data_IF_539152023618
#
_entry.id   IF_539152023618
#
_cell.length_a   1.000
_cell.length_b   1.000
_cell.length_c   1.000
_cell.angle_alpha   90.00
_cell.angle_beta   90.00
_cell.angle_gamma   90.00
#
_symmetry.space_group_name_H-M   'P 1'
#
loop_
_entity.id
_entity.type
_entity.pdbx_description
1 polymer ?
#
# COMPACT_ATOMS: atom_id res chain seq x y z
N UNK A 1 28.03 -58.22 -36.31
CA UNK A 1 27.33 -57.12 -35.51
C UNK A 1 28.43 -56.03 -35.08
N UNK A 2 29.39 -56.04 -35.69
CA UNK A 2 30.58 -55.02 -35.45
C UNK A 2 30.63 -53.78 -36.45
N UNK A 3 29.67 -53.88 -37.20
CA UNK A 3 29.66 -52.80 -38.39
C UNK A 3 28.71 -51.75 -38.34
N UNK A 4 27.27 -52.25 -37.03
CA UNK A 4 26.14 -51.11 -37.58
C UNK A 4 26.79 -50.41 -35.98
N UNK A 5 27.51 -50.72 -34.78
CA UNK A 5 27.74 -49.14 -33.73
C UNK A 5 29.05 -48.51 -34.00
N UNK A 6 29.49 -49.03 -35.13
CA UNK A 6 30.44 -47.92 -35.98
C UNK A 6 29.75 -46.71 -36.70
N UNK A 7 28.67 -47.40 -37.30
CA UNK A 7 27.99 -46.22 -37.50
C UNK A 7 27.18 -45.45 -37.18
N UNK A 8 26.80 -46.02 -35.60
CA UNK A 8 26.41 -45.13 -34.84
C UNK A 8 27.19 -44.53 -34.26
N UNK A 9 28.68 -44.80 -33.66
CA UNK A 9 28.96 -43.48 -33.16
C UNK A 9 29.67 -42.12 -34.17
N UNK A 10 29.66 -42.58 -35.54
CA UNK A 10 29.90 -41.74 -36.61
C UNK A 10 28.79 -40.92 -37.03
N UNK A 11 27.50 -40.70 -36.67
CA UNK A 11 26.59 -40.15 -36.14
C UNK A 11 26.14 -39.24 -34.88
N UNK A 12 26.72 -40.05 -34.46
CA UNK A 12 26.25 -39.10 -32.97
C UNK A 12 27.76 -38.20 -32.92
N UNK A 13 28.76 -38.56 -33.73
CA UNK A 13 29.87 -37.53 -33.27
C UNK A 13 29.70 -36.08 -34.50
N UNK A 14 29.21 -36.36 -35.90
CA UNK A 14 29.16 -35.42 -35.88
C UNK A 14 27.50 -34.53 -35.94
N UNK A 15 26.75 -35.45 -35.23
CA UNK A 15 25.61 -34.31 -34.80
C UNK A 15 25.88 -33.32 -33.38
N UNK A 16 26.89 -34.14 -32.88
CA UNK A 16 27.91 -33.20 -31.47
C UNK A 16 28.54 -31.90 -32.02
N UNK A 17 29.33 -32.08 -33.28
CA UNK A 17 29.69 -30.67 -33.85
C UNK A 17 28.89 -30.02 -34.54
N UNK A 18 27.65 -30.33 -35.19
CA UNK A 18 26.81 -29.33 -36.24
C UNK A 18 26.29 -28.60 -34.24
N UNK A 19 25.54 -29.31 -33.50
CA UNK A 19 25.24 -28.55 -32.30
C UNK A 19 26.42 -27.36 -31.43
N UNK A 20 27.44 -27.80 -31.37
CA UNK A 20 28.67 -27.46 -31.08
C UNK A 20 28.91 -25.92 -32.02
N UNK A 21 28.77 -25.99 -33.06
CA UNK A 21 29.24 -25.00 -34.40
C UNK A 21 27.74 -23.80 -34.44
N UNK A 22 26.61 -24.79 -34.02
CA UNK A 22 25.54 -23.70 -33.96
C UNK A 22 25.19 -22.76 -32.69
N UNK A 23 25.57 -23.35 -31.64
CA UNK A 23 25.61 -23.03 -30.39
C UNK A 23 26.91 -21.63 -30.25
N UNK A 24 27.59 -22.24 -31.07
CA UNK A 24 29.09 -20.83 -31.48
C UNK A 24 28.54 -19.72 -32.48
N UNK A 25 27.82 -19.83 -33.07
CA UNK A 25 26.68 -19.06 -33.62
C UNK A 25 25.75 -18.03 -33.31
N UNK A 26 25.34 -18.84 -32.38
CA UNK A 26 23.88 -18.09 -31.06
C UNK A 26 25.19 -17.21 -30.46
N UNK A 27 26.07 -17.49 -29.52
CA UNK A 27 27.35 -16.57 -28.84
C UNK A 27 27.77 -15.28 -30.03
N UNK A 28 28.20 -15.80 -30.74
CA UNK A 28 28.54 -14.38 -31.40
C UNK A 28 27.59 -13.28 -31.93
N UNK A 29 26.61 -14.07 -32.72
CA UNK A 29 25.26 -13.52 -33.17
C UNK A 29 24.62 -12.20 -31.33
N UNK A 30 24.66 -13.04 -30.55
CA UNK A 30 24.53 -12.21 -29.01
C UNK A 30 25.51 -11.07 -28.73
N UNK A 31 26.62 -11.61 -28.81
CA UNK A 31 27.68 -10.38 -28.11
C UNK A 31 27.90 -9.22 -29.52
N UNK A 32 27.57 -9.59 -30.83
CA UNK A 32 27.16 -8.42 -31.84
C UNK A 32 26.07 -7.58 -31.46
N UNK A 33 24.77 -8.46 -31.47
CA UNK A 33 23.58 -7.75 -31.09
C UNK A 33 23.96 -6.56 -29.86
N UNK A 34 24.60 -7.20 -28.86
CA UNK A 34 25.10 -6.54 -27.39
C UNK A 34 26.27 -5.52 -27.90
N UNK A 35 26.69 -5.55 -29.09
CA UNK A 35 27.95 -4.37 -28.87
C UNK A 35 27.52 -3.48 -29.35
N UNK A 36 26.84 -3.54 -31.09
CA UNK A 36 25.85 -3.03 -31.57
C UNK A 36 24.99 -1.61 -30.58
N UNK A 37 24.23 -2.45 -29.92
CA UNK A 37 23.59 -1.68 -28.51
C UNK A 37 24.03 -1.02 -28.10
N UNK A 38 25.13 -1.53 -27.20
CA UNK A 38 26.51 0.01 -26.43
C UNK A 38 26.66 0.69 -27.03
N UNK A 39 26.98 0.37 -28.42
CA UNK A 39 27.79 1.53 -29.08
C UNK A 39 26.40 2.55 -29.37
N UNK A 40 25.40 2.22 -30.18
CA UNK A 40 24.41 3.15 -30.27
C UNK A 40 23.80 3.71 -29.14
N UNK A 41 23.68 3.21 -28.22
CA UNK A 41 23.05 3.65 -27.00
C UNK A 41 24.44 4.62 -26.21
N UNK A 42 25.40 4.96 -26.28
CA UNK A 42 26.74 5.64 -26.29
C UNK A 42 26.81 7.12 -26.81
N UNK A 43 26.21 6.59 -28.26
CA UNK A 43 26.50 7.45 -29.52
C UNK A 43 25.35 8.59 -29.27
N UNK A 44 23.98 8.07 -28.76
CA UNK A 44 22.65 8.75 -28.33
C UNK A 44 23.00 9.60 -27.20
N UNK A 45 23.39 8.50 -25.89
CA UNK A 45 23.80 9.72 -24.59
C UNK A 45 24.85 10.86 -24.65
N UNK A 46 25.86 10.90 -25.98
CA UNK A 46 26.34 11.59 -26.49
C UNK A 46 25.39 13.13 -27.37
N UNK A 47 24.55 12.46 -27.97
CA UNK A 47 23.86 13.52 -28.83
C UNK A 47 22.72 14.14 -27.91
N UNK A 48 22.24 13.72 -27.03
CA UNK A 48 21.07 14.11 -26.26
C UNK A 48 21.51 14.92 -25.20
N UNK A 49 23.16 14.59 -25.03
CA UNK A 49 23.63 15.89 -24.40
C UNK A 49 24.13 17.00 -24.78
N UNK A 50 24.17 17.06 -26.32
CA UNK A 50 24.44 18.04 -27.17
C UNK A 50 23.24 19.06 -27.04
N UNK A 51 21.78 18.47 -27.06
CA UNK A 51 20.62 19.23 -26.82
C UNK A 51 20.50 19.66 -25.71
N UNK A 52 20.77 20.87 -25.37
CA UNK A 52 20.31 22.29 -24.80
C UNK A 52 19.19 22.37 -25.06
N UNK A 53 18.66 22.15 -24.07
CA UNK A 53 17.12 22.65 -23.68
C UNK A 53 17.41 24.09 -23.47
N UNK A 54 17.35 24.67 -24.10
CA UNK A 54 17.02 25.92 -23.45
C UNK A 54 15.47 26.18 -22.68
N UNK A 55 15.47 26.11 -21.76
CA UNK A 55 14.41 26.48 -20.95
C UNK A 55 14.52 27.80 -20.15
N UNK A 56 14.48 28.82 -20.58
CA UNK A 56 14.54 30.14 -19.68
C UNK A 56 13.11 29.97 -18.65
N UNK A 57 13.37 29.31 -17.48
CA UNK A 57 12.98 29.74 -16.23
C UNK A 57 13.79 31.27 -15.62
N UNK A 58 12.35 31.77 -15.71
CA UNK A 58 12.51 32.92 -14.87
C UNK A 58 13.23 33.03 -13.89
N UNK A 59 13.92 34.01 -13.39
CA UNK A 59 14.63 33.76 -11.99
C UNK A 59 13.51 34.59 -11.42
N UNK A 60 12.83 33.94 -10.31
CA UNK A 60 12.23 34.91 -9.23
C UNK A 60 13.16 34.95 -8.24
N UNK A 61 14.43 35.59 -7.81
CA UNK A 61 14.82 35.89 -6.95
C UNK A 61 14.34 36.43 -5.84
N UNK A 62 13.83 35.59 -4.76
CA UNK A 62 13.22 36.11 -3.21
C UNK A 62 14.37 35.52 -2.41
N UNK A 63 15.47 36.60 -2.03
CA UNK A 63 16.09 37.04 -1.19
C UNK A 63 15.81 37.04 0.13
N UNK A 64 15.24 35.55 0.73
CA UNK A 64 15.36 35.55 2.93
C UNK A 64 16.63 36.00 3.14
N UNK A 65 16.36 37.54 3.64
CA UNK A 65 17.05 37.83 4.48
C UNK A 65 16.46 37.19 6.32
N UNK A 66 17.48 36.50 7.35
CA UNK A 66 16.61 36.10 8.64
C UNK A 66 17.16 36.81 9.24
N UNK A 67 16.56 37.49 10.30
CA UNK A 67 16.64 38.30 11.00
C UNK A 67 16.01 37.67 12.65
N UNK A 68 16.28 37.80 13.96
CA UNK A 68 16.28 36.68 15.11
C UNK A 68 15.09 37.78 15.86
N UNK A 69 13.92 37.15 15.90
CA UNK A 69 12.87 37.78 16.84
C UNK A 69 13.24 36.90 18.23
N UNK A 70 13.98 38.19 19.72
CA UNK A 70 13.93 38.30 20.67
C UNK A 70 12.93 37.92 21.42
N UNK A 71 12.85 37.27 22.88
CA UNK A 71 11.65 36.89 23.35
C UNK A 71 11.30 37.98 24.69
N UNK A 72 10.59 39.11 24.28
CA UNK A 72 9.66 39.83 25.23
C UNK A 72 8.52 39.19 25.63
N UNK A 73 8.57 39.11 27.35
CA UNK A 73 7.87 39.20 28.61
C UNK A 73 6.78 40.14 28.33
N UNK A 74 5.50 39.86 28.69
CA UNK A 74 4.64 40.32 29.79
C UNK A 74 2.94 39.90 29.41
N UNK A 75 3.02 39.06 30.72
CA UNK A 75 1.37 38.45 30.95
C UNK A 75 0.30 39.71 31.07
N UNK A 76 -0.19 40.11 30.02
CA UNK A 76 -1.32 41.31 30.65
C UNK A 76 -2.71 40.44 30.66
N UNK A 77 -3.57 40.42 32.29
CA UNK A 77 -4.84 40.14 32.10
C UNK A 77 -5.68 40.33 31.23
N UNK A 78 -6.32 39.79 30.06
CA UNK A 78 -7.31 40.47 29.88
C UNK A 78 -8.39 40.59 30.38
N UNK A 79 -9.16 41.33 31.06
CA UNK A 79 -10.50 41.13 32.06
C UNK A 79 -11.55 40.78 30.44
N UNK A 80 -12.74 40.16 31.07
CA UNK A 80 -13.70 39.55 30.48
C UNK A 80 -14.57 40.88 30.19
N UNK A 81 -15.10 41.05 28.43
CA UNK A 81 -16.19 41.79 28.18
C UNK A 81 -17.24 42.22 28.62
N UNK A 82 -17.83 43.18 29.04
CA UNK A 82 -19.67 43.40 29.82
C UNK A 82 -20.16 42.16 28.90
N UNK A 83 -20.94 41.20 29.89
CA UNK A 83 -22.23 40.63 29.37
C UNK A 83 -23.27 41.29 29.17
N UNK A 84 -23.63 42.08 27.53
CA UNK A 84 -24.61 42.18 26.64
C UNK A 84 -25.97 41.22 26.91
N UNK A 85 -26.63 41.71 28.31
CA UNK A 85 -27.90 41.12 28.11
C UNK A 85 -28.93 41.04 27.06
N UNK A 86 -29.10 39.98 26.53
CA UNK A 86 -29.73 39.11 24.88
C UNK A 86 -31.34 39.95 25.32
N UNK A 87 -32.06 40.37 24.75
CA UNK A 87 -33.87 40.65 24.40
C UNK A 87 -34.29 38.66 24.76
N UNK A 88 -35.41 38.68 25.90
CA UNK A 88 -36.03 37.77 26.07
C UNK A 88 -37.04 37.07 25.56
N UNK A 89 -36.94 37.60 24.02
CA UNK A 89 -37.79 37.24 23.05
C UNK A 89 -37.73 36.37 21.72
N UNK A 90 -36.15 36.05 21.62
CA UNK A 90 -35.83 35.29 20.68
C UNK A 90 -35.54 33.74 21.04
N UNK A 91 -35.68 33.30 22.28
CA UNK A 91 -35.36 32.03 22.64
C UNK A 91 -35.88 30.87 22.71
N UNK A 92 -37.69 31.11 22.41
CA UNK A 92 -38.41 30.21 21.63
C UNK A 92 -38.40 29.30 20.35
N UNK A 93 -37.79 30.15 19.01
CA UNK A 93 -37.81 28.95 18.24
C UNK A 93 -36.59 28.40 17.73
N UNK A 94 -35.82 28.08 18.50
CA UNK A 94 -34.40 27.19 18.43
C UNK A 94 -35.42 25.89 18.74
N UNK A 95 -35.64 25.41 18.06
CA UNK A 95 -35.81 23.71 18.06
C UNK A 95 -33.79 23.53 18.45
N UNK A 96 -33.70 23.53 19.75
CA UNK A 96 -32.40 22.60 19.54
C UNK A 96 -32.06 21.35 19.19
N UNK A 97 -31.79 21.10 18.14
CA UNK A 97 -31.31 20.30 17.24
C UNK A 97 -30.42 19.31 18.55
N UNK A 98 -31.03 18.74 19.58
CA UNK A 98 -30.31 18.25 20.51
C UNK A 98 -29.81 16.84 19.50
N UNK A 99 -28.35 16.88 19.25
CA UNK A 99 -27.51 15.57 18.66
C UNK A 99 -27.11 14.60 19.84
N UNK A 100 -28.90 13.88 19.56
CA UNK A 100 -28.91 12.37 19.93
C UNK A 100 -27.27 11.60 20.19
N UNK A 101 -27.33 10.51 20.82
CA UNK A 101 -26.67 9.86 21.03
C UNK A 101 -26.31 8.92 19.72
N UNK A 102 -27.80 9.22 19.33
CA UNK A 102 -28.09 7.93 17.77
C UNK A 102 -27.02 8.46 16.33
N UNK A 103 -27.15 10.02 16.83
CA UNK A 103 -26.72 10.71 15.57
C UNK A 103 -25.39 11.11 15.78
N UNK A 104 -24.85 11.26 17.07
CA UNK A 104 -23.14 11.03 17.44
C UNK A 104 -22.62 9.67 17.20
N UNK A 105 -23.60 8.86 17.27
CA UNK A 105 -22.47 7.73 16.49
C UNK A 105 -22.88 7.37 15.01
N UNK A 106 -23.60 8.30 14.60
CA UNK A 106 -23.79 8.23 12.70
C UNK A 106 -22.43 8.31 12.10
N UNK A 107 -22.31 7.51 10.97
CA UNK A 107 -20.96 7.47 10.59
C UNK A 107 -21.19 8.79 9.77
N UNK A 108 -19.62 9.45 10.09
CA UNK A 108 -19.96 10.72 9.49
C UNK A 108 -19.49 10.76 7.89
N UNK A 109 -19.87 11.74 6.86
CA UNK A 109 -19.68 11.69 5.64
C UNK A 109 -17.97 10.96 5.33
N UNK A 110 -17.79 10.22 4.06
CA UNK A 110 -16.88 9.72 3.51
C UNK A 110 -16.06 11.03 3.30
N UNK A 111 -16.76 12.61 2.29
CA UNK A 111 -16.11 13.59 1.69
C UNK A 111 -16.34 14.37 2.84
N UNK A 112 -15.34 15.35 3.13
CA UNK A 112 -15.08 16.33 4.18
C UNK A 112 -14.38 17.48 3.21
N UNK A 113 -13.64 18.76 4.60
CA UNK A 113 -13.41 19.78 3.85
C UNK A 113 -11.79 19.81 4.45
N UNK A 114 -11.86 18.87 5.42
CA UNK A 114 -10.80 19.03 6.49
C UNK A 114 -9.50 19.03 5.98
N UNK A 115 -8.68 19.57 5.65
CA UNK A 115 -7.07 19.33 5.98
C UNK A 115 -5.95 17.93 6.42
N UNK A 116 -5.31 17.76 5.74
CA UNK A 116 -4.50 16.08 6.57
C UNK A 116 -4.14 16.62 7.81
N UNK A 117 -3.24 18.28 8.21
CA UNK A 117 -3.22 17.59 9.58
C UNK A 117 -4.13 17.85 10.30
N UNK A 118 -5.77 18.67 9.65
CA UNK A 118 -7.08 18.65 11.05
C UNK A 118 -7.27 16.55 11.08
N UNK A 119 -7.28 16.13 9.55
CA UNK A 119 -8.12 14.38 9.61
C UNK A 119 -6.49 13.68 10.93
N UNK A 120 -5.40 14.04 10.68
CA UNK A 120 -4.62 13.13 11.64
C UNK A 120 -5.10 13.72 12.99
N UNK A 121 -5.07 15.07 13.25
CA UNK A 121 -5.53 15.85 14.48
C UNK A 121 -6.50 14.75 15.50
N UNK A 122 -7.85 14.65 14.35
CA UNK A 122 -9.08 14.18 14.44
C UNK A 122 -8.88 13.05 15.05
N UNK A 123 -8.44 12.13 14.31
CA UNK A 123 -8.33 10.45 14.48
C UNK A 123 -7.29 10.04 15.29
N UNK A 124 -6.90 11.45 16.03
CA UNK A 124 -5.65 11.09 17.01
C UNK A 124 -6.68 11.09 18.44
N UNK A 125 -7.61 12.04 18.52
CA UNK A 125 -8.35 12.14 19.58
C UNK A 125 -9.39 11.30 19.66
N UNK A 126 -9.47 9.94 19.38
CA UNK A 126 -10.17 8.68 19.95
C UNK A 126 -10.18 8.03 21.27
N UNK A 127 -11.32 8.42 21.51
CA UNK A 127 -11.45 7.76 23.29
C UNK A 127 -10.91 6.47 23.37
N UNK A 128 -10.31 6.51 24.43
CA UNK A 128 -9.66 5.48 25.17
C UNK A 128 -10.50 4.30 25.77
N UNK A 129 -11.49 4.99 25.93
CA UNK A 129 -13.20 4.43 27.08
C UNK A 129 -12.48 3.05 26.63
N UNK A 130 -12.84 1.68 27.35
CA UNK A 130 -12.99 0.49 27.06
C UNK A 130 -14.27 -0.04 27.16
N UNK A 131 -15.59 0.81 27.33
CA UNK A 131 -16.96 0.38 27.93
C UNK A 131 -17.56 1.73 27.29
N UNK A 132 -18.54 1.10 26.05
CA UNK A 132 -19.31 2.25 25.61
C UNK A 132 -20.78 2.35 26.02
N UNK A 133 -21.87 3.25 25.63
CA UNK A 133 -23.44 3.21 26.06
C UNK A 133 -23.93 2.56 25.68
N UNK A 134 -23.80 1.46 25.06
CA UNK A 134 -23.97 1.18 23.20
C UNK A 134 -23.21 0.09 22.72
N UNK A 135 -24.21 -1.22 22.23
CA UNK A 135 -23.31 -2.18 21.62
C UNK A 135 -22.80 -2.32 20.97
N UNK A 136 -21.32 -2.32 20.97
CA UNK A 136 -20.46 -2.41 19.35
C UNK A 136 -20.24 -3.56 18.75
N UNK A 137 -20.69 -3.71 17.64
CA UNK A 137 -20.40 -4.65 16.55
C UNK A 137 -18.79 -4.22 15.86
N UNK A 138 -18.54 -5.17 16.27
CA UNK A 138 -17.12 -5.34 15.77
C UNK A 138 -17.06 -5.50 13.91
N UNK A 139 -16.10 -4.66 13.40
CA UNK A 139 -16.04 -3.99 12.17
C UNK A 139 -15.03 -4.44 10.97
N UNK A 140 -14.63 -4.93 10.31
CA UNK A 140 -13.49 -4.85 8.96
C UNK A 140 -12.75 -3.84 8.93
N UNK A 141 -12.23 -2.97 8.60
CA UNK A 141 -12.52 -1.71 7.66
C UNK A 141 -11.51 -2.29 6.44
N UNK A 142 -11.77 -1.78 5.36
CA UNK A 142 -11.19 -2.61 4.01
C UNK A 142 -10.98 -0.68 3.22
N UNK A 143 -9.46 -1.32 2.61
CA UNK A 143 -8.69 0.12 2.06
C UNK A 143 -8.41 -0.36 1.01
N UNK A 144 -9.12 0.14 -0.47
CA UNK A 144 -8.60 0.12 -1.95
C UNK A 144 -7.66 0.95 -1.87
N UNK A 145 -6.37 0.78 -2.55
CA UNK A 145 -5.70 1.88 -3.18
C UNK A 145 -5.39 1.61 -4.51
N UNK A 146 -6.21 2.20 -5.64
CA UNK A 146 -6.36 2.66 -7.17
C UNK A 146 -6.31 3.72 -8.09
N UNK A 147 -5.50 3.36 -8.79
CA UNK A 147 -5.71 4.51 -9.98
C UNK A 147 -6.74 4.55 -10.80
N UNK A 148 -7.34 3.81 -10.61
CA UNK A 148 -8.86 4.07 -12.10
C UNK A 148 -9.98 2.56 -11.16
N UNK A 149 -10.32 1.97 -12.56
CA UNK A 149 -11.23 1.08 -11.86
C UNK A 149 -10.72 -0.25 -10.95
N UNK A 150 -11.11 -0.35 -10.44
CA UNK A 150 -10.59 -1.73 -8.88
C UNK A 150 -11.28 -3.30 -9.87
N UNK A 151 -10.49 -3.52 -10.38
CA UNK A 151 -10.57 -4.58 -11.40
C UNK A 151 -11.21 -5.92 -11.03
N UNK A 152 -10.71 -6.18 -9.88
CA UNK A 152 -11.45 -7.56 -8.56
C UNK A 152 -13.02 -6.85 -8.71
N UNK A 153 -13.54 -6.08 -8.57
CA UNK A 153 -14.75 -5.10 -7.72
C UNK A 153 -15.90 -6.24 -7.64
N UNK A 154 -16.72 -6.87 -8.72
CA UNK A 154 -17.17 -8.25 -9.13
C UNK A 154 -17.20 -9.25 -7.86
N UNK A 155 -15.80 -9.58 -8.02
CA UNK A 155 -15.45 -10.58 -7.06
C UNK A 155 -16.02 -10.22 -5.44
N UNK A 156 -15.00 -9.27 -4.93
CA UNK A 156 -16.00 -8.27 -3.54
C UNK A 156 -17.00 -8.01 -3.92
N UNK A 157 -18.01 -7.51 -4.86
CA UNK A 157 -19.48 -7.45 -4.51
C UNK A 157 -19.71 -8.95 -4.14
N UNK A 158 -19.52 -9.78 -4.63
CA UNK A 158 -20.35 -11.70 -3.68
C UNK A 158 -19.09 -11.33 -2.90
N UNK A 159 -18.02 -11.26 -2.09
CA UNK A 159 -17.45 -11.31 -0.96
C UNK A 159 -18.57 -10.49 -0.14
N UNK A 160 -18.80 -9.41 -0.29
CA UNK A 160 -19.49 -8.88 0.79
C UNK A 160 -20.77 -8.69 1.08
N UNK A 161 -21.35 -9.43 -0.30
CA UNK A 161 -22.45 -9.86 -0.03
C UNK A 161 -23.45 -10.39 1.20
N UNK A 162 -24.29 -9.95 1.36
CA UNK A 162 -25.40 -10.46 2.62
C UNK A 162 -24.88 -10.01 4.29
N UNK A 163 -23.04 -9.55 4.06
CA UNK A 163 -22.57 -9.49 5.21
C UNK A 163 -22.38 -7.62 5.63
N UNK A 164 -23.90 -7.00 5.57
CA UNK A 164 -23.77 -5.64 5.37
C UNK A 164 -23.71 -5.17 7.25
N UNK A 165 -22.87 -4.21 7.66
CA UNK A 165 -22.68 -3.88 8.69
C UNK A 165 -21.90 -4.53 9.67
N UNK A 166 -20.90 -5.40 9.04
CA UNK A 166 -19.33 -6.49 9.40
C UNK A 166 -18.62 -5.49 9.14
N UNK A 167 -18.28 -4.66 8.18
CA UNK A 167 -17.31 -4.13 7.75
C UNK A 167 -17.53 -2.66 7.30
N UNK A 168 -16.48 -1.69 6.66
CA UNK A 168 -16.49 -0.43 6.01
C UNK A 168 -15.60 -0.65 4.97
N UNK A 169 -16.14 -0.06 3.78
CA UNK A 169 -15.29 0.16 2.51
C UNK A 169 -14.54 1.19 2.48
N UNK A 170 -13.50 1.71 2.21
CA UNK A 170 -12.69 2.92 1.57
C UNK A 170 -12.03 2.54 0.31
N UNK A 171 -12.42 3.54 -0.80
CA UNK A 171 -11.50 3.68 -2.25
C UNK A 171 -10.65 4.94 -2.36
N UNK A 172 -9.79 5.27 -2.23
CA UNK A 172 -8.63 5.92 -2.40
C UNK A 172 -8.67 5.39 -3.80
N UNK A 173 -9.14 6.55 -4.85
CA UNK A 173 -8.90 6.53 -6.31
C UNK A 173 -7.95 7.63 -6.85
N UNK A 174 -7.27 7.45 -7.94
CA UNK A 174 -6.85 8.59 -8.67
C UNK A 174 -7.89 10.44 -8.18
N UNK A 175 -7.50 11.23 -7.91
CA UNK A 175 -8.89 12.17 -8.19
C UNK A 175 -8.83 12.61 -9.78
N UNK A 176 -8.52 12.78 -10.58
CA UNK A 176 -8.99 12.51 -12.06
C UNK A 176 -9.73 11.07 -12.50
N UNK A 177 -9.76 10.26 -11.86
CA UNK A 177 -10.35 9.15 -12.17
C UNK A 177 -12.22 9.25 -11.80
N UNK A 178 -13.00 9.52 -12.13
CA UNK A 178 -14.67 9.63 -12.07
C UNK A 178 -15.76 8.79 -12.87
N UNK A 179 -15.41 7.76 -12.31
CA UNK A 179 -16.65 6.77 -12.57
C UNK A 179 -17.65 6.74 -11.77
N UNK A 180 -19.36 6.65 -11.82
CA UNK A 180 -19.68 6.40 -11.21
C UNK A 180 -20.34 4.76 -10.97
N UNK A 181 -20.72 4.71 -9.59
CA UNK A 181 -20.51 3.61 -9.13
C UNK A 181 -22.00 3.47 -8.45
N UNK A 182 -23.10 2.30 -9.16
CA UNK A 182 -24.25 2.47 -9.07
C UNK A 182 -24.41 2.34 -7.55
N UNK A 183 -26.13 3.37 -7.15
CA UNK A 183 -26.15 2.98 -6.12
C UNK A 183 -26.45 1.60 -5.19
N UNK A 184 -26.80 0.66 -5.58
CA UNK A 184 -26.72 -0.90 -4.93
C UNK A 184 -25.30 -1.07 -5.18
N UNK A 185 -24.45 -0.63 -5.07
CA UNK A 185 -22.75 -1.69 -5.21
C UNK A 185 -22.62 -1.43 -3.92
N UNK A 186 -21.35 -2.47 -3.27
CA UNK A 186 -21.23 -2.25 -1.57
C UNK A 186 -19.55 -0.75 -1.84
N UNK A 187 -19.91 -0.90 -3.27
CA UNK A 187 -18.53 0.68 -3.62
C UNK A 187 -19.25 1.43 -3.53
N UNK A 188 -20.88 1.95 -3.25
CA UNK A 188 -21.17 3.62 -3.56
C UNK A 188 -20.95 4.02 -2.77
N UNK A 189 -20.61 5.65 -2.75
CA UNK A 189 -20.41 6.47 -1.44
C UNK A 189 -18.96 6.21 -0.39
N UNK A 190 -18.40 4.98 -1.14
CA UNK A 190 -17.14 4.76 -0.58
C UNK A 190 -15.61 5.28 -0.70
N UNK A 191 -16.05 6.39 -1.94
CA UNK A 191 -14.06 7.05 -2.31
C UNK A 191 -13.87 7.98 -1.32
N UNK A 192 -13.30 8.19 -0.59
CA UNK A 192 -12.24 8.84 -0.56
C UNK A 192 -11.84 10.07 -1.24
N UNK A 193 -12.15 11.54 -1.21
CA UNK A 193 -11.73 12.82 -1.43
C UNK A 193 -10.28 13.24 -1.14
N UNK A 194 -9.26 12.75 -1.64
CA UNK A 194 -7.72 12.40 -1.06
C UNK A 194 -6.82 12.87 -2.39
N UNK A 195 -5.76 13.52 -1.92
CA UNK A 195 -4.76 14.41 -2.82
C UNK A 195 -4.10 12.96 -4.03
N UNK A 196 -3.88 12.98 -4.92
CA UNK A 196 -3.41 12.35 -5.81
C UNK A 196 -1.90 10.96 -4.86
N UNK A 197 -2.70 10.09 -4.64
CA UNK A 197 -1.55 8.82 -4.49
C UNK A 197 0.04 8.93 -5.03
N UNK A 198 0.82 9.29 -4.52
CA UNK A 198 2.08 9.78 -5.42
C UNK A 198 2.58 8.32 -5.10
N UNK A 199 3.20 8.13 -6.26
CA UNK A 199 4.17 6.32 -6.97
C UNK A 199 5.68 7.11 -6.15
N UNK A 200 6.00 6.30 -5.88
CA UNK A 200 7.32 6.05 -5.34
C UNK A 200 8.16 5.27 -5.98
N UNK A 201 8.58 6.10 -6.90
CA UNK A 201 9.44 5.19 -7.92
C UNK A 201 10.29 3.84 -7.12
N UNK A 202 10.38 2.86 -8.16
CA UNK A 202 11.27 1.74 -7.40
C UNK A 202 12.40 1.57 -7.86
N UNK A 203 13.55 1.38 -6.72
CA UNK A 203 14.90 1.11 -6.68
C UNK A 203 15.27 0.22 -5.79
N UNK A 204 16.11 -0.93 -5.83
CA UNK A 204 16.15 -1.85 -5.26
C UNK A 204 17.50 -1.62 -4.14
N UNK A 205 17.00 -2.02 -3.14
CA UNK A 205 18.15 -2.27 -1.98
C UNK A 205 18.49 -2.50 -0.30
N UNK A 206 19.31 -2.88 0.53
CA UNK A 206 18.73 -2.49 2.25
C UNK A 206 19.75 -1.21 2.46
N UNK A 207 20.04 -0.73 1.53
CA UNK A 207 21.06 0.64 1.61
C UNK A 207 19.90 1.67 1.87
N UNK A 208 19.07 1.41 1.74
CA UNK A 208 17.97 2.48 1.94
C UNK A 208 17.58 3.56 3.19
N UNK A 209 18.19 2.92 4.32
CA UNK A 209 17.97 4.04 5.38
C UNK A 209 19.28 4.74 5.02
N UNK A 210 18.83 5.82 6.03
CA UNK A 210 19.43 7.37 6.30
C UNK A 210 20.04 7.65 7.38
N UNK A 211 21.63 7.41 7.29
CA UNK A 211 22.14 7.61 8.63
C UNK A 211 21.89 8.76 9.31
N UNK A 212 21.35 9.91 8.58
CA UNK A 212 20.60 11.41 9.34
C UNK A 212 19.19 10.85 10.33
N UNK A 213 18.64 9.73 10.23
CA UNK A 213 17.75 9.06 10.63
C UNK A 213 18.35 9.21 12.74
N UNK A 214 19.90 8.84 12.66
CA UNK A 214 20.24 8.71 13.55
C UNK A 214 19.93 9.70 14.48
N UNK A 215 20.14 9.81 16.19
CA UNK A 215 19.91 8.74 16.93
C UNK A 215 18.59 8.46 17.03
N UNK A 216 17.58 9.25 16.09
CA UNK A 216 16.24 8.90 17.08
C UNK A 216 15.48 7.53 16.50
N UNK A 217 16.07 7.14 15.29
CA UNK A 217 16.11 5.45 14.49
C UNK A 217 17.79 4.87 14.49
N UNK A 218 17.61 3.66 14.72
CA UNK A 218 18.99 3.26 14.87
C UNK A 218 18.82 2.20 13.65
N UNK A 219 19.88 2.01 12.68
CA UNK A 219 19.99 1.13 11.45
C UNK A 219 19.49 -0.48 12.16
N UNK A 220 19.84 -1.24 13.20
CA UNK A 220 19.37 -2.09 13.59
C UNK A 220 17.65 -2.19 14.36
N UNK A 221 17.34 -1.25 14.84
CA UNK A 221 16.06 -0.98 14.65
C UNK A 221 15.24 -0.99 13.37
N UNK A 222 15.86 -0.54 11.90
CA UNK A 222 15.20 -0.47 10.58
C UNK A 222 14.98 -1.58 10.30
N UNK A 223 13.49 -2.12 10.10
CA UNK A 223 12.82 -2.98 9.43
C UNK A 223 12.04 -3.04 8.21
N UNK A 224 12.05 -3.70 7.48
CA UNK A 224 11.29 -3.77 6.43
C UNK A 224 10.44 -4.91 6.42
N UNK A 225 8.92 -4.62 5.18
CA UNK A 225 7.48 -5.34 5.22
C UNK A 225 6.83 -5.28 4.35
N UNK A 226 5.71 -5.76 4.61
CA UNK A 226 4.66 -5.76 3.18
C UNK A 226 4.10 -4.56 3.60
N UNK A 227 3.69 -3.99 2.14
CA UNK A 227 2.67 -3.01 1.96
C UNK A 227 1.26 -3.51 2.24
N UNK A 228 1.16 -4.57 2.40
CA UNK A 228 0.08 -5.10 3.24
C UNK A 228 -0.10 -5.56 4.16
N UNK A 229 -0.74 -4.87 4.93
CA UNK A 229 -0.68 -5.36 6.32
C UNK A 229 -2.42 -5.18 6.97
N UNK A 230 -2.59 -6.15 8.20
CA UNK A 230 -3.53 -5.44 9.10
C UNK A 230 -3.39 -5.00 10.39
N UNK A 231 -3.94 -4.29 11.55
CA UNK A 231 -4.01 -3.42 12.32
C UNK A 231 -4.95 -3.40 13.26
N UNK A 232 -5.08 -3.83 14.32
CA UNK A 232 -6.14 -3.54 15.65
C UNK A 232 -6.27 -2.14 15.34
N UNK A 233 -7.11 -1.50 15.96
CA UNK A 233 -7.90 -0.19 16.28
C UNK A 233 -7.15 0.47 17.47
N UNK A 234 -5.78 -0.18 18.48
CA UNK A 234 -5.84 0.43 19.00
C UNK A 234 -4.60 0.50 18.38
N UNK A 235 -3.85 -0.17 17.57
CA UNK A 235 -2.51 0.26 16.88
C UNK A 235 -2.64 1.36 16.04
N UNK A 236 -3.71 1.20 15.12
CA UNK A 236 -4.12 2.23 14.42
C UNK A 236 -4.14 3.39 15.02
N UNK A 237 -4.40 3.83 16.14
CA UNK A 237 -4.17 5.43 16.97
C UNK A 237 -2.98 5.69 17.05
N UNK A 238 -2.29 4.10 18.03
CA UNK A 238 -1.03 5.01 18.10
C UNK A 238 0.29 5.35 16.71
N UNK A 239 -0.43 4.49 15.51
CA UNK A 239 0.23 5.41 14.23
C UNK A 239 0.01 6.46 14.04
N UNK A 240 -1.32 6.48 14.29
CA UNK A 240 -1.79 8.32 13.68
C UNK A 240 -1.14 9.23 14.61
N UNK A 241 -1.05 9.37 15.91
CA UNK A 241 -0.70 9.94 17.01
C UNK A 241 0.44 9.84 17.15
N UNK A 242 1.16 9.09 16.12
CA UNK A 242 3.07 9.33 16.55
C UNK A 242 3.86 10.58 15.44
N UNK A 243 4.47 11.51 17.37
CA UNK A 243 4.78 12.51 16.61
C UNK A 243 6.25 12.42 16.45
N UNK A 244 6.57 11.31 16.92
CA UNK A 244 8.01 10.74 16.92
C UNK A 244 8.61 10.56 15.56
N UNK A 245 8.50 9.20 15.24
CA UNK A 245 9.13 8.41 14.59
C UNK A 245 8.96 9.24 12.59
N UNK A 246 7.45 9.59 12.72
CA UNK A 246 7.03 9.74 11.52
C UNK A 246 7.26 10.66 10.86
N UNK A 247 7.64 11.76 11.64
CA UNK A 247 8.46 13.18 11.22
C UNK A 247 9.55 13.00 10.93
N UNK A 248 10.07 11.74 11.35
CA UNK A 248 12.12 11.73 11.08
C UNK A 248 11.73 11.12 9.20
N UNK A 249 10.93 10.23 9.49
CA UNK A 249 10.92 9.58 7.76
C UNK A 249 10.19 10.45 6.74
N UNK A 250 8.94 11.29 7.29
CA UNK A 250 9.14 12.64 6.53
C UNK A 250 9.88 13.47 5.93
N UNK A 251 10.97 13.38 6.85
CA UNK A 251 11.71 14.53 6.40
C UNK A 251 13.04 14.30 5.70
N UNK A 252 13.75 12.39 6.13
CA UNK A 252 14.49 11.82 5.49
C UNK A 252 14.53 10.58 4.82
N UNK A 253 13.41 10.25 4.42
CA UNK A 253 13.24 9.04 3.65
C UNK A 253 12.45 9.47 2.25
N UNK A 254 13.14 9.98 1.67
CA UNK A 254 13.42 10.51 0.08
C UNK A 254 13.97 9.72 -0.73
N UNK A 255 12.90 9.71 -1.91
CA UNK A 255 13.31 9.06 -3.11
C UNK A 255 13.15 7.37 -2.77
N UNK A 256 14.47 6.45 -2.33
CA UNK A 256 14.40 5.17 -2.82
C UNK A 256 14.47 4.37 -1.47
N UNK A 257 13.75 5.36 -0.52
CA UNK A 257 13.88 4.59 0.78
C UNK A 257 12.33 4.04 1.47
N UNK A 258 11.22 4.04 0.35
CA UNK A 258 9.97 3.13 0.35
C UNK A 258 9.54 3.30 1.95
N UNK A 259 8.97 4.52 2.23
CA UNK A 259 8.29 4.59 3.72
C UNK A 259 7.29 3.84 3.80
N UNK A 260 6.50 3.04 2.85
CA UNK A 260 5.16 2.55 2.93
C UNK A 260 5.91 1.31 3.30
N UNK A 261 6.89 0.38 2.45
CA UNK A 261 7.59 -0.75 3.05
C UNK A 261 8.09 -0.73 4.82
N UNK A 262 8.94 0.83 4.99
CA UNK A 262 9.82 0.79 6.05
C UNK A 262 8.96 1.17 7.36
N UNK A 263 8.59 2.42 6.96
CA UNK A 263 7.42 2.76 8.15
C UNK A 263 7.15 2.05 9.55
N UNK A 264 5.97 1.54 8.87
CA UNK A 264 5.08 0.76 9.93
C UNK A 264 5.61 -0.28 10.52
N UNK A 265 6.35 -1.20 10.32
CA UNK A 265 7.27 -2.62 10.45
C UNK A 265 8.51 -1.90 11.40
N UNK A 266 8.96 -0.64 11.24
CA UNK A 266 9.71 -0.07 12.11
C UNK A 266 9.55 0.68 13.37
N UNK A 267 8.55 1.10 13.29
CA UNK A 267 7.64 1.58 14.31
C UNK A 267 6.87 0.98 15.67
N UNK A 268 6.31 -0.39 14.54
CA UNK A 268 5.74 -1.94 15.70
C UNK A 268 6.87 -2.07 16.39
N UNK A 269 8.15 -2.69 15.65
CA UNK A 269 9.26 -3.33 15.68
C UNK A 269 9.66 -2.73 17.07
N UNK A 270 9.80 -1.36 17.18
CA UNK A 270 10.77 -0.46 18.36
C UNK A 270 9.22 -0.20 19.29
N UNK A 271 8.01 -0.09 19.02
CA UNK A 271 7.06 0.90 20.21
C UNK A 271 6.32 -0.55 20.08
N UNK A 272 6.37 -2.11 19.72
CA UNK A 272 4.80 -2.97 20.08
C UNK A 272 5.15 -3.87 19.71
N UNK A 273 6.65 -4.00 20.05
CA UNK A 273 7.04 -5.80 19.64
C UNK A 273 6.60 -7.02 20.04
N UNK A 274 5.83 -6.76 21.38
CA UNK A 274 5.30 -8.49 21.48
C UNK A 274 3.81 -8.44 20.78
N UNK A 275 3.24 -7.92 20.62
CA UNK A 275 1.94 -7.44 19.59
C UNK A 275 1.92 -7.86 18.38
N UNK A 276 3.19 -7.71 17.92
CA UNK A 276 3.58 -7.92 16.53
C UNK A 276 3.33 -9.47 15.93
N UNK A 277 3.34 -10.20 14.85
CA UNK A 277 2.76 -11.36 14.79
C UNK A 277 3.73 -11.59 14.00
N UNK A 278 4.61 -10.85 13.45
CA UNK A 278 5.59 -11.03 12.61
C UNK A 278 5.17 -11.83 10.93
N UNK A 279 4.22 -11.62 10.55
CA UNK A 279 3.60 -12.37 9.20
C UNK A 279 2.28 -11.36 9.49
N UNK A 280 1.59 -11.52 7.96
CA UNK A 280 0.86 -10.92 7.09
C UNK A 280 -0.20 -11.98 7.05
N UNK A 281 -1.96 -11.81 6.79
CA UNK A 281 -3.07 -12.75 6.17
C UNK A 281 -2.63 -12.91 4.95
N UNK A 282 -1.90 -11.82 3.95
CA UNK A 282 -1.58 -12.06 2.87
C UNK A 282 -0.44 -13.57 1.76
N UNK A 283 -1.40 -14.18 1.46
CA UNK A 283 -0.41 -15.34 0.66
C UNK A 283 0.14 -14.40 -0.66
N UNK A 284 1.68 -14.52 -0.75
CA UNK A 284 2.41 -13.90 -2.32
C UNK A 284 3.39 -15.26 -2.32
N UNK A 285 3.57 -15.30 -3.63
CA UNK A 285 4.24 -15.75 -4.19
C UNK A 285 5.84 -15.59 -4.86
N UNK A 286 6.71 -15.86 -3.95
CA UNK A 286 8.24 -14.87 -4.35
C UNK A 286 9.05 -15.72 -5.07
N UNK A 287 8.73 -17.34 -5.61
CA UNK A 287 9.23 -18.16 -5.83
C UNK A 287 10.15 -18.09 -7.00
N UNK A 288 9.76 -17.43 -8.32
CA UNK A 288 10.76 -16.63 -9.41
C UNK A 288 11.86 -15.47 -9.33
N UNK A 289 11.59 -15.07 -7.49
CA UNK A 289 12.70 -13.70 -7.01
C UNK A 289 12.58 -12.97 -7.94
N UNK A 290 13.35 -11.81 -7.87
CA UNK A 290 13.18 -10.56 -8.02
C UNK A 290 12.52 -9.03 -7.29
N UNK A 291 12.15 -7.94 -7.54
CA UNK A 291 11.68 -7.39 -6.63
C UNK A 291 10.41 -7.19 -6.18
N UNK A 292 9.38 -7.76 -7.50
CA UNK A 292 8.33 -8.29 -7.22
C UNK A 292 7.85 -9.51 -7.65
N UNK A 293 6.38 -9.86 -6.64
CA UNK A 293 6.29 -11.39 -6.72
C UNK A 293 5.49 -11.72 -8.11
N UNK A 294 5.22 -13.01 -8.19
CA UNK A 294 4.98 -13.67 -9.16
C UNK A 294 3.44 -13.27 -9.47
N UNK A 295 2.93 -12.87 -10.54
CA UNK A 295 1.54 -12.85 -11.37
C UNK A 295 0.72 -14.12 -11.60
N UNK A 296 -0.06 -14.26 -10.89
CA UNK A 296 -1.32 -15.43 -11.91
C UNK A 296 -2.37 -14.93 -12.78
N UNK A 297 -2.17 -15.18 -14.16
CA UNK A 297 -3.49 -15.27 -15.21
C UNK A 297 -4.30 -16.02 -15.06
N UNK A 298 -5.53 -15.91 -16.02
CA UNK A 298 -6.71 -17.13 -16.34
C UNK A 298 -6.77 -18.49 -16.20
N UNK A 299 -5.35 -18.63 -16.69
CA UNK A 299 -5.47 -20.17 -16.67
C UNK A 299 -4.41 -20.73 -15.90
N UNK A 300 -3.66 -19.96 -14.78
CA UNK A 300 -3.37 -20.78 -13.66
C UNK A 300 -4.74 -20.59 -12.19
N UNK A 301 -5.56 -20.16 -12.81
CA UNK A 301 -6.72 -19.78 -11.42
C UNK A 301 -7.38 -20.75 -11.82
N UNK A 302 -7.01 -22.31 -11.43
CA UNK A 302 -8.06 -23.63 -10.86
C UNK A 302 -8.39 -23.96 -9.81
N UNK A 303 -9.55 -24.78 -9.50
CA UNK A 303 -10.12 -24.94 -8.37
C UNK A 303 -9.06 -25.35 -7.32
N UNK A 304 -8.27 -26.63 -7.61
CA UNK A 304 -7.04 -27.07 -7.52
C UNK A 304 -5.81 -26.03 -6.67
N UNK A 305 -5.50 -25.14 -7.46
CA UNK A 305 -4.78 -23.74 -7.30
C UNK A 305 -5.62 -23.41 -6.09
N UNK A 306 -6.43 -22.80 -5.88
CA UNK A 306 -7.34 -21.96 -4.80
C UNK A 306 -7.50 -23.18 -3.67
N UNK A 307 -7.85 -24.03 -3.54
CA UNK A 307 -7.37 -24.96 -2.57
C UNK A 307 -6.48 -24.83 -1.80
N UNK A 308 -5.35 -25.02 -3.00
CA UNK A 308 -4.01 -25.42 -2.39
C UNK A 308 -3.08 -23.88 -1.72
N UNK A 309 -4.01 -22.73 -2.08
CA UNK A 309 -3.81 -21.46 -1.24
C UNK A 309 -4.45 -21.65 -0.13
N UNK A 310 -5.67 -22.10 0.20
CA UNK A 310 -6.57 -22.03 1.34
C UNK A 310 -5.89 -22.68 2.27
N UNK A 311 -5.19 -23.85 1.94
CA UNK A 311 -4.70 -24.69 2.89
C UNK A 311 -3.01 -24.37 3.08
N UNK A 312 -2.23 -23.70 2.62
CA UNK A 312 -1.04 -23.47 2.63
C UNK A 312 -0.11 -24.22 1.94
N UNK A 313 -0.52 -25.07 1.11
CA UNK A 313 0.21 -26.26 0.47
C UNK A 313 0.13 -27.00 1.38
N UNK A 314 -0.69 -27.51 2.22
CA UNK A 314 -1.23 -28.17 3.25
C UNK A 314 0.73 -28.13 4.44
N UNK A 315 1.09 -26.97 4.48
CA UNK A 315 2.10 -27.02 5.74
C UNK A 315 1.39 -26.29 6.86
N UNK A 316 -0.12 -26.04 6.59
CA UNK A 316 -0.48 -24.97 7.55
C UNK A 316 0.36 -23.88 8.16
N UNK A 317 0.05 -23.22 9.21
CA UNK A 317 1.09 -22.65 10.15
C UNK A 317 0.52 -22.66 11.42
N UNK A 318 1.27 -21.36 12.45
CA UNK A 318 1.01 -21.58 14.18
C UNK A 318 0.33 -20.51 14.02
N UNK A 319 -1.18 -20.76 15.54
CA UNK A 319 -1.46 -19.12 16.25
C UNK A 319 -1.73 -19.55 17.15
N UNK A 320 -1.27 -18.62 18.31
CA UNK A 320 -1.10 -18.85 19.27
C UNK A 320 -1.23 -20.44 20.15
N UNK A 321 0.32 -20.90 19.46
CA UNK A 321 0.63 -22.42 19.94
C UNK A 321 -0.19 -23.45 18.89
N UNK A 322 -1.33 -23.33 18.30
CA UNK A 322 -1.85 -24.18 17.73
C UNK A 322 -1.66 -24.06 16.53
N UNK A 323 -1.30 -24.98 15.65
CA UNK A 323 -1.26 -25.68 14.29
C UNK A 323 -3.12 -25.21 13.56
N UNK A 324 -3.34 -24.56 12.43
CA UNK A 324 -4.08 -24.48 11.94
C UNK A 324 -4.02 -24.26 10.14
N UNK A 325 -5.03 -24.41 9.40
CA UNK A 325 -4.85 -24.70 7.93
C UNK A 325 -4.97 -23.52 7.39
N UNK A 326 -5.47 -22.64 7.76
CA UNK A 326 -5.88 -21.62 7.15
C UNK A 326 -5.31 -19.80 7.90
N UNK A 327 -3.85 -20.28 7.04
CA UNK A 327 -3.37 -18.87 6.93
C UNK A 327 -3.38 -17.78 6.37
N UNK A 328 -3.99 -17.76 5.57
CA UNK A 328 -4.17 -16.35 4.78
C UNK A 328 -5.25 -16.16 4.24
N UNK A 329 -5.70 -14.76 4.39
CA UNK A 329 -7.24 -14.59 4.02
C UNK A 329 -7.28 -13.47 2.68
N UNK A 330 -6.21 -13.43 2.82
CA UNK A 330 -5.76 -12.53 1.26
C UNK A 330 -4.55 -13.42 -0.03
N UNK A 331 -4.71 -13.02 -0.82
CA UNK A 331 -3.54 -13.58 -1.93
C UNK A 331 -3.37 -12.45 -3.15
N UNK A 332 -1.97 -12.61 -3.63
CA UNK A 332 -1.69 -11.19 -4.64
C UNK A 332 -0.48 -12.49 -5.36
N UNK A 333 -0.11 -12.11 -6.62
CA UNK A 333 -0.84 -11.00 -7.09
C UNK A 333 -2.02 -11.84 -8.73
N UNK A 334 -3.07 -11.37 -8.69
CA UNK A 334 -3.77 -11.30 -9.43
C UNK A 334 -3.98 -10.48 -10.78
N UNK A 335 -3.83 -11.18 -12.25
CA UNK A 335 -4.35 -10.59 -13.26
C UNK A 335 -5.38 -9.48 -13.54
N UNK A 336 -6.05 -8.89 -14.37
CA UNK A 336 -7.13 -8.54 -14.41
C UNK A 336 -8.22 -9.78 -15.28
N UNK A 337 -7.52 -10.64 -16.35
CA UNK A 337 -7.67 -11.90 -17.08
C UNK A 337 -8.02 -12.53 -15.74
N UNK A 338 -7.86 -12.75 -15.08
CA UNK A 338 -8.03 -13.65 -13.97
C UNK A 338 -9.07 -14.03 -13.44
N UNK A 339 -9.94 -12.78 -13.51
CA UNK A 339 -11.52 -12.41 -13.03
C UNK A 339 -12.44 -13.44 -13.43
N UNK A 340 -12.68 -13.38 -14.69
CA UNK A 340 -13.51 -14.72 -14.94
C UNK A 340 -13.57 -16.20 -14.47
N UNK A 341 -12.52 -16.71 -13.95
CA UNK A 341 -12.03 -18.03 -13.45
C UNK A 341 -12.03 -17.70 -12.14
N UNK A 342 -11.58 -16.80 -11.23
CA UNK A 342 -11.80 -16.02 -9.64
C UNK A 342 -13.40 -16.13 -9.60
N UNK A 343 -14.58 -15.45 -10.35
CA UNK A 343 -15.69 -15.37 -10.01
C UNK A 343 -16.53 -16.66 -10.28
N UNK A 344 -15.68 -17.84 -11.28
CA UNK A 344 -16.01 -19.11 -11.44
C UNK A 344 -16.00 -19.71 -10.11
N UNK A 345 -14.73 -20.01 -9.36
CA UNK A 345 -13.88 -21.19 -8.46
C UNK A 345 -14.21 -20.20 -7.09
N UNK A 346 -13.77 -19.42 -6.60
CA UNK A 346 -13.54 -18.67 -5.46
C UNK A 346 -14.59 -18.83 -4.69
N UNK A 347 -15.87 -18.60 -4.95
CA UNK A 347 -17.32 -18.69 -4.34
C UNK A 347 -17.27 -19.91 -3.73
N UNK A 348 -17.07 -21.17 -4.84
CA UNK A 348 -17.09 -22.32 -4.00
C UNK A 348 -16.15 -22.77 -3.18
N UNK A 349 -14.98 -22.28 -3.05
CA UNK A 349 -13.88 -23.24 -2.49
C UNK A 349 -13.98 -22.15 -1.74
N UNK A 350 -13.83 -20.72 -1.28
CA UNK A 350 -13.65 -19.80 -0.39
C UNK A 350 -15.45 -19.73 0.01
N UNK A 351 -16.38 -20.33 0.43
CA UNK A 351 -17.47 -20.52 0.72
C UNK A 351 -18.48 -19.03 0.81
N UNK A 352 -18.50 -17.80 0.17
CA UNK A 352 -18.93 -16.96 0.08
C UNK A 352 -20.45 -16.12 -0.88
#
# INVERSE_FOLDING_TARGET
MKTIDQQLRHAQTSSKLINGQMQLHHFISYFLLFGCGLASGITLSFYLKDISFNFQLNQFSIQSQISPSKPSSSFSLISPPPSQLLPLGEFLNQTRNRTGLKEFLRVPNVSHDMKEEELLWRASMVPHVGEFPFKRVPKVAFLFLTRGPLPLAPLWELFFKGHKGLYSIYVHSNPSFNETVPSNSVFYGRRIPSKRSMTCPAQLGRGRYNPRMKPTIQLDQWRKGSQWFEMDRKLAIEVVSDRKFFPIFRRFCKGSCYGDEHYLPTFVSIKFWRRNSNRTVTWVDWSKGGPHPNRFGRMEITREFLERLRRNGNKGCEYNGRRIHICFLFARKFMPNALDRLMRFAPHVMQF
#
